data_IF_287035339110
#
_entry.id   IF_287035339110
#
_cell.length_a   1.000
_cell.length_b   1.000
_cell.length_c   1.000
_cell.angle_alpha   90.00
_cell.angle_beta   90.00
_cell.angle_gamma   90.00
#
_symmetry.space_group_name_H-M   'P 1'
#
loop_
_entity.id
_entity.type
_entity.pdbx_description
1 polymer ?
#
# COMPACT_ATOMS: atom_id res chain seq x y z
N UNK A 1 36.43 31.89 -35.54
CA UNK A 1 36.00 31.97 -34.35
C UNK A 1 34.82 31.95 -34.43
N UNK A 2 33.77 31.29 -35.22
CA UNK A 2 32.59 31.29 -35.60
C UNK A 2 31.70 29.95 -36.05
N UNK A 3 32.76 28.98 -35.69
CA UNK A 3 31.29 27.72 -35.76
C UNK A 3 30.90 26.68 -34.71
N UNK A 4 30.87 27.19 -33.62
CA UNK A 4 30.46 26.52 -32.17
C UNK A 4 29.25 27.14 -31.67
N UNK A 5 28.46 28.10 -32.73
CA UNK A 5 26.74 28.26 -31.72
C UNK A 5 25.82 27.28 -32.30
N UNK A 6 26.44 26.37 -33.08
CA UNK A 6 24.44 26.05 -34.54
C UNK A 6 24.16 24.21 -33.74
N UNK A 7 24.87 23.97 -32.49
CA UNK A 7 24.81 22.45 -32.33
C UNK A 7 23.77 22.75 -31.00
N UNK A 8 23.51 23.77 -30.71
CA UNK A 8 22.60 23.97 -29.16
C UNK A 8 20.98 24.08 -29.76
N UNK A 9 20.46 24.11 -30.48
CA UNK A 9 19.31 24.48 -31.14
C UNK A 9 18.56 23.14 -31.44
N UNK A 10 19.20 21.82 -31.83
CA UNK A 10 18.77 20.45 -32.21
C UNK A 10 18.49 19.55 -31.12
N UNK A 11 19.41 19.77 -30.35
CA UNK A 11 19.25 18.81 -28.87
C UNK A 11 17.76 19.13 -28.42
N UNK A 12 17.62 20.28 -27.95
CA UNK A 12 16.31 21.33 -27.49
C UNK A 12 14.75 20.42 -28.48
N UNK A 13 14.96 19.85 -29.65
CA UNK A 13 13.65 19.68 -30.58
C UNK A 13 13.79 18.08 -30.30
N UNK A 14 15.05 17.64 -29.89
CA UNK A 14 14.14 15.77 -30.09
C UNK A 14 14.04 15.63 -29.12
N UNK A 15 14.19 16.00 -28.24
CA UNK A 15 14.15 15.46 -26.53
C UNK A 15 12.64 16.42 -26.40
N UNK A 16 12.39 17.28 -26.81
CA UNK A 16 10.63 17.73 -26.81
C UNK A 16 9.64 17.07 -28.01
N UNK A 17 10.34 15.76 -29.27
CA UNK A 17 9.35 15.10 -29.98
C UNK A 17 9.41 13.72 -28.80
N UNK A 18 10.81 13.49 -28.54
CA UNK A 18 10.74 11.99 -27.74
C UNK A 18 9.80 11.92 -26.01
N UNK A 19 9.70 13.51 -25.36
CA UNK A 19 8.72 13.38 -24.24
C UNK A 19 7.26 13.47 -24.85
N UNK A 20 6.77 13.73 -26.06
CA UNK A 20 5.42 13.82 -26.97
C UNK A 20 5.13 12.12 -27.21
N UNK A 21 6.04 11.43 -28.19
CA UNK A 21 6.05 10.01 -28.14
C UNK A 21 5.92 9.09 -27.09
N UNK A 22 7.03 9.30 -26.07
CA UNK A 22 6.97 8.38 -24.64
C UNK A 22 5.87 8.88 -23.94
N UNK A 23 4.63 10.05 -23.54
CA UNK A 23 3.73 10.39 -23.12
C UNK A 23 2.64 9.96 -23.89
N UNK A 24 2.28 9.44 -25.46
CA UNK A 24 1.38 8.55 -25.75
C UNK A 24 1.59 7.44 -25.93
N UNK A 25 2.77 6.59 -25.74
CA UNK A 25 2.29 5.09 -25.43
C UNK A 25 2.78 4.81 -23.32
N UNK A 26 2.44 5.65 -22.93
CA UNK A 26 2.00 5.49 -21.52
C UNK A 26 0.77 5.63 -21.11
N UNK A 27 -0.12 6.69 -22.18
CA UNK A 27 -1.23 6.32 -22.04
C UNK A 27 -2.17 5.48 -22.24
N UNK A 28 -2.26 4.30 -22.57
CA UNK A 28 -2.89 3.23 -22.74
C UNK A 28 -3.00 2.33 -22.03
N UNK A 29 -2.78 2.24 -20.71
CA UNK A 29 -3.59 1.56 -19.02
C UNK A 29 -4.11 2.25 -18.03
N UNK A 30 -4.20 3.19 -17.85
CA UNK A 30 -5.02 4.05 -16.83
C UNK A 30 -6.30 4.34 -16.97
N UNK A 31 -7.09 3.38 -17.07
CA UNK A 31 -8.61 3.80 -17.25
C UNK A 31 -8.82 4.46 -16.03
N UNK A 32 -9.53 5.87 -15.96
CA UNK A 32 -9.87 6.61 -14.75
C UNK A 32 -9.36 7.73 -13.99
N UNK A 33 -8.09 7.97 -14.23
CA UNK A 33 -7.19 9.21 -13.94
C UNK A 33 -6.78 9.79 -14.49
N UNK A 34 -7.27 11.36 -13.88
CA UNK A 34 -6.87 12.54 -14.87
C UNK A 34 -5.67 12.83 -14.70
N UNK A 35 -4.88 12.54 -15.62
CA UNK A 35 -3.22 12.49 -15.15
C UNK A 35 -3.19 14.70 -15.49
N UNK A 36 -4.48 15.34 -15.82
CA UNK A 36 -4.12 16.33 -15.99
C UNK A 36 -4.71 17.20 -15.14
N UNK A 37 -4.90 16.49 -14.14
CA UNK A 37 -5.37 17.39 -12.66
C UNK A 37 -3.81 18.29 -12.38
N UNK A 38 -4.25 19.06 -11.74
CA UNK A 38 -2.89 19.95 -11.63
C UNK A 38 -1.88 19.33 -10.46
N UNK A 39 -2.66 19.06 -8.99
CA UNK A 39 -2.00 18.62 -8.05
C UNK A 39 -0.64 17.11 -9.01
N UNK A 40 -1.36 16.20 -10.14
CA UNK A 40 -0.35 15.46 -10.56
C UNK A 40 0.70 16.08 -11.10
N UNK A 41 0.30 17.01 -12.27
CA UNK A 41 1.14 18.08 -13.09
C UNK A 41 2.07 18.37 -12.05
N UNK A 42 2.13 18.77 -11.21
CA UNK A 42 2.84 19.58 -9.82
C UNK A 42 3.66 18.98 -9.37
N UNK A 43 2.93 16.98 -8.23
CA UNK A 43 4.01 16.02 -8.53
C UNK A 43 4.70 15.72 -9.24
N UNK A 44 4.85 15.77 -10.77
CA UNK A 44 5.40 15.48 -12.06
C UNK A 44 6.46 16.41 -11.79
N UNK A 45 6.15 17.64 -11.88
CA UNK A 45 7.55 18.60 -12.26
C UNK A 45 8.14 18.67 -11.31
N UNK A 46 8.21 18.36 -10.12
CA UNK A 46 8.84 18.64 -9.15
C UNK A 46 9.69 17.03 -8.69
N UNK A 47 9.34 15.97 -9.68
CA UNK A 47 9.90 14.89 -9.23
C UNK A 47 11.03 14.78 -10.37
N UNK A 48 10.49 15.63 -11.24
CA UNK A 48 11.72 16.14 -12.48
C UNK A 48 12.57 16.78 -12.28
N UNK A 49 12.29 17.88 -11.99
CA UNK A 49 13.12 18.92 -11.36
C UNK A 49 14.50 18.64 -10.17
N UNK A 50 15.46 18.62 -10.76
CA UNK A 50 16.82 18.42 -9.84
C UNK A 50 17.34 18.91 -8.65
N UNK A 51 16.65 20.07 -9.28
CA UNK A 51 16.68 21.06 -8.03
C UNK A 51 15.73 21.19 -6.65
N UNK A 52 14.57 20.23 -6.99
CA UNK A 52 13.94 19.94 -6.05
C UNK A 52 14.04 19.04 -4.84
N UNK A 53 13.95 19.43 -3.40
CA UNK A 53 14.72 18.56 -2.50
C UNK A 53 13.69 17.20 -2.55
N UNK A 54 13.91 16.38 -1.97
CA UNK A 54 13.15 14.73 -1.62
C UNK A 54 11.63 15.25 -1.24
N UNK A 55 10.77 13.98 -1.58
CA UNK A 55 9.38 14.76 -1.40
C UNK A 55 8.27 13.74 -0.89
N UNK A 56 7.55 14.33 -0.28
CA UNK A 56 6.73 14.00 0.68
C UNK A 56 5.44 13.68 -0.27
N UNK A 57 4.59 12.63 -0.78
CA UNK A 57 3.57 13.21 -1.45
C UNK A 57 2.47 12.43 -0.62
N UNK A 58 1.76 12.82 0.15
CA UNK A 58 0.55 12.75 0.84
C UNK A 58 -1.03 12.47 0.41
N UNK A 59 -1.61 12.00 1.12
CA UNK A 59 -3.22 12.42 0.95
C UNK A 59 -4.44 11.20 1.39
N UNK A 60 -5.35 11.30 1.49
CA UNK A 60 -6.10 10.23 1.88
C UNK A 60 -6.48 9.07 0.96
N UNK A 61 -7.03 8.24 1.36
CA UNK A 61 -7.38 6.44 0.70
C UNK A 61 -8.03 6.96 -0.40
N UNK A 62 -7.31 6.04 -1.56
CA UNK A 62 -7.58 6.57 -3.16
C UNK A 62 -7.62 8.06 -3.74
N UNK A 63 -6.71 8.66 -3.15
CA UNK A 63 -6.34 9.90 -3.91
C UNK A 63 -5.57 9.49 -5.09
N UNK A 64 -5.16 8.31 -5.43
CA UNK A 64 -3.92 7.83 -6.58
C UNK A 64 -2.64 7.88 -6.08
N UNK A 65 -2.01 8.07 -4.90
CA UNK A 65 -0.56 7.60 -4.77
C UNK A 65 -0.05 6.57 -5.28
N UNK A 66 0.09 5.36 -5.16
CA UNK A 66 0.48 4.59 -6.05
C UNK A 66 0.59 4.28 -7.63
N UNK A 67 -0.74 5.16 -8.11
CA UNK A 67 -0.51 5.33 -9.59
C UNK A 67 0.62 6.35 -9.77
N UNK A 68 0.55 7.60 -9.23
CA UNK A 68 2.08 8.11 -9.40
C UNK A 68 3.30 7.31 -9.04
N UNK A 69 2.84 6.57 -8.00
CA UNK A 69 4.28 5.87 -7.97
C UNK A 69 4.33 4.67 -9.24
N UNK A 70 3.88 4.35 -9.62
CA UNK A 70 3.56 3.29 -10.82
C UNK A 70 4.01 3.94 -12.00
N UNK A 71 3.33 5.14 -12.34
CA UNK A 71 3.80 5.63 -13.77
C UNK A 71 5.02 6.59 -13.23
N UNK A 72 5.55 6.96 -12.12
CA UNK A 72 7.23 7.62 -11.97
C UNK A 72 8.21 5.89 -12.29
N UNK A 73 7.83 4.78 -11.72
CA UNK A 73 8.56 3.97 -11.81
C UNK A 73 9.10 3.70 -13.13
N UNK A 74 7.38 3.16 -13.97
CA UNK A 74 7.84 3.29 -15.41
C UNK A 74 8.76 4.04 -15.83
N UNK A 75 8.17 4.99 -16.08
CA UNK A 75 9.25 6.42 -16.55
C UNK A 75 10.54 6.88 -16.11
N UNK A 76 10.62 7.02 -14.88
CA UNK A 76 12.57 6.44 -14.79
C UNK A 76 13.07 5.46 -15.45
N UNK A 77 12.60 4.36 -14.96
CA UNK A 77 13.35 3.41 -15.68
C UNK A 77 13.66 3.29 -17.26
N UNK A 78 12.62 3.76 -18.10
CA UNK A 78 12.38 3.99 -19.22
C UNK A 78 13.38 4.87 -20.00
N UNK A 79 13.93 5.92 -18.94
CA UNK A 79 15.03 6.83 -19.18
C UNK A 79 15.83 6.07 -18.48
N UNK A 80 16.39 4.94 -18.22
CA UNK A 80 17.39 4.30 -18.05
C UNK A 80 18.28 4.97 -16.26
N UNK A 81 16.98 5.52 -15.49
CA UNK A 81 17.33 5.69 -14.12
C UNK A 81 17.76 4.65 -13.41
N UNK A 82 18.68 4.84 -12.00
CA UNK A 82 18.57 3.59 -11.39
C UNK A 82 17.50 3.78 -10.28
N UNK A 83 16.48 2.92 -10.39
CA UNK A 83 15.25 3.13 -9.04
C UNK A 83 15.21 1.58 -8.28
N UNK A 84 14.78 2.03 -7.26
CA UNK A 84 14.54 1.05 -6.01
C UNK A 84 13.18 1.67 -5.82
N UNK A 85 12.39 0.77 -5.28
CA UNK A 85 10.98 0.65 -4.64
C UNK A 85 11.44 0.26 -3.63
N UNK A 86 10.81 0.60 -1.80
CA UNK A 86 10.59 -0.09 -1.24
C UNK A 86 9.37 0.07 -0.31
N UNK A 87 8.66 -1.06 0.67
CA UNK A 87 7.20 -0.79 1.03
C UNK A 87 7.68 -1.70 2.71
N UNK A 88 7.04 -1.44 3.37
CA UNK A 88 6.77 -2.05 5.07
C UNK A 88 6.35 -3.11 5.03
N UNK A 89 5.44 -4.30 3.83
CA UNK A 89 5.09 -5.39 3.90
C UNK A 89 5.67 -5.98 3.00
N UNK A 90 5.30 -7.15 2.90
CA UNK A 90 5.96 -8.13 1.68
C UNK A 90 4.41 -8.19 -0.01
N UNK A 91 3.58 -8.34 1.55
CA UNK A 91 2.09 -7.77 0.44
C UNK A 91 1.89 -6.44 -0.18
N UNK A 92 2.15 -5.60 0.36
CA UNK A 92 2.37 -4.44 -0.30
C UNK A 92 3.66 -4.43 -1.81
N UNK A 93 4.75 -4.91 -1.62
CA UNK A 93 5.62 -5.33 -2.51
C UNK A 93 5.22 -5.64 -3.59
N UNK A 94 4.34 -7.13 -3.22
CA UNK A 94 3.80 -8.29 -3.92
C UNK A 94 2.87 -7.64 -5.35
N UNK A 95 1.84 -6.35 -4.20
CA UNK A 95 0.79 -5.65 -5.61
C UNK A 95 1.62 -4.95 -6.46
N UNK A 96 2.39 -4.22 -6.00
CA UNK A 96 3.57 -2.84 -7.06
C UNK A 96 3.78 -4.12 -8.09
N UNK A 97 5.11 -5.08 -7.31
CA UNK A 97 5.40 -6.11 -8.66
C UNK A 97 4.46 -6.69 -9.23
N UNK A 98 3.31 -7.21 -9.44
CA UNK A 98 2.33 -6.95 -10.28
C UNK A 98 1.89 -6.60 -11.04
N UNK A 99 1.92 -5.20 -10.79
CA UNK A 99 1.82 -4.29 -12.18
C UNK A 99 3.26 -3.91 -12.40
N UNK A 100 4.05 -4.17 -12.42
CA UNK A 100 5.35 -4.13 -13.04
C UNK A 100 6.18 -2.84 -12.38
N UNK A 101 6.33 -2.80 -11.12
CA UNK A 101 7.30 -2.33 -10.52
C UNK A 101 7.74 -2.81 -9.44
N UNK A 102 8.83 -3.41 -9.89
CA UNK A 102 9.78 -4.40 -8.82
C UNK A 102 10.22 -3.65 -7.33
N UNK A 103 9.23 -3.96 -6.60
CA UNK A 103 8.91 -3.64 -4.93
C UNK A 103 10.08 -4.66 -4.15
N UNK A 104 10.55 -3.98 -3.02
CA UNK A 104 11.28 -4.93 -2.13
C UNK A 104 10.64 -4.14 -0.58
N UNK A 105 10.44 -5.40 0.50
CA UNK A 105 10.66 -4.66 1.69
C UNK A 105 11.50 -3.87 2.08
N UNK A 106 11.47 -3.16 2.98
CA UNK A 106 12.55 -2.09 3.25
C UNK A 106 13.87 -3.34 3.92
N UNK A 107 13.43 -4.21 4.66
CA UNK A 107 14.04 -5.43 5.22
C UNK A 107 14.82 -6.17 4.49
N UNK A 108 14.06 -6.49 3.16
CA UNK A 108 15.17 -6.92 2.41
C UNK A 108 15.97 -6.43 1.27
N UNK A 109 15.58 -5.07 1.00
CA UNK A 109 16.37 -4.24 0.39
C UNK A 109 17.95 -3.71 1.24
N UNK A 110 17.18 -3.11 2.73
CA UNK A 110 18.36 -2.86 3.34
C UNK A 110 19.46 -4.05 4.68
N UNK A 111 18.62 -5.21 4.49
CA UNK A 111 19.25 -6.50 5.12
C UNK A 111 18.98 -6.54 6.65
N UNK A 112 17.82 -5.42 7.01
CA UNK A 112 17.35 -5.33 8.24
C UNK A 112 16.59 -6.63 8.56
N UNK A 113 17.18 -6.81 10.32
CA UNK A 113 16.37 -7.81 10.84
C UNK A 113 14.75 -7.12 11.28
N UNK A 114 14.06 -7.92 11.20
CA UNK A 114 12.55 -7.91 11.36
C UNK A 114 12.41 -7.48 13.04
N UNK A 115 13.26 -7.12 13.69
CA UNK A 115 13.23 -6.84 15.26
C UNK A 115 13.40 -5.35 15.31
N UNK A 116 13.06 -4.75 16.30
CA UNK A 116 13.55 -3.34 16.86
C UNK A 116 14.87 -3.47 16.53
N UNK A 117 15.14 -2.11 16.23
CA UNK A 117 16.27 -1.27 15.67
C UNK A 117 17.27 -0.87 16.53
N UNK A 118 17.60 -1.03 18.07
CA UNK A 118 18.75 -0.30 18.87
C UNK A 118 20.04 -0.08 18.52
N UNK A 119 20.68 -0.76 17.75
CA UNK A 119 21.35 -0.19 17.22
C UNK A 119 21.55 -0.32 16.22
N UNK A 120 22.65 0.58 15.39
CA UNK A 120 23.22 0.74 14.33
C UNK A 120 24.28 -0.34 13.63
N UNK A 121 23.77 -0.98 12.89
CA UNK A 121 25.10 -2.18 12.33
C UNK A 121 24.54 -2.13 10.74
N UNK A 122 25.97 -2.10 10.16
CA UNK A 122 26.61 -2.03 8.70
C UNK A 122 26.75 -3.90 8.37
N UNK A 123 25.62 -4.28 8.61
CA UNK A 123 25.94 -5.69 7.99
C UNK A 123 25.52 -6.05 6.27
N UNK A 124 26.04 -5.63 5.61
CA UNK A 124 25.40 -5.39 4.52
C UNK A 124 26.87 -5.41 3.09
N UNK A 125 27.02 -6.80 2.18
CA UNK A 125 27.78 -7.15 0.91
C UNK A 125 28.54 -5.78 0.48
N UNK A 126 29.49 -5.55 0.09
CA UNK A 126 30.13 -4.52 -0.91
C UNK A 126 29.16 -4.48 -2.02
N UNK A 127 28.66 -5.15 -2.75
CA UNK A 127 27.75 -5.36 -3.92
C UNK A 127 26.13 -4.68 -3.36
N UNK A 128 25.83 -5.02 -2.29
CA UNK A 128 24.70 -4.16 -1.99
C UNK A 128 24.81 -2.54 -1.66
N UNK A 129 25.79 -2.50 -0.91
CA UNK A 129 26.02 -0.92 -0.24
C UNK A 129 26.26 -0.38 -1.83
N UNK A 130 26.88 -0.79 -3.04
CA UNK A 130 27.85 -0.50 -4.14
C UNK A 130 25.59 -0.08 -4.88
N UNK A 131 25.02 -1.37 -5.03
CA UNK A 131 23.68 -0.88 -5.37
C UNK A 131 22.79 0.42 -4.68
N UNK A 132 22.94 0.16 -3.63
CA UNK A 132 22.39 1.63 -2.57
C UNK A 132 23.20 2.49 -2.89
N UNK A 133 24.28 2.85 -3.00
CA UNK A 133 24.96 3.89 -3.28
C UNK A 133 24.82 4.56 -5.09
N UNK A 134 24.05 3.43 -5.60
CA UNK A 134 24.19 4.31 -7.17
C UNK A 134 22.82 4.68 -7.61
N UNK A 135 21.76 4.10 -6.75
CA UNK A 135 20.35 4.66 -7.10
C UNK A 135 20.48 6.22 -7.56
N UNK A 136 19.61 6.53 -7.98
CA UNK A 136 19.41 7.96 -8.45
C UNK A 136 18.01 8.00 -7.91
N UNK A 137 17.55 7.02 -7.46
CA UNK A 137 15.85 7.14 -6.91
C UNK A 137 15.95 6.15 -6.06
N UNK A 138 15.06 6.50 -5.00
CA UNK A 138 14.52 5.71 -4.30
C UNK A 138 12.73 5.99 -3.85
N UNK A 139 12.43 5.40 -4.05
CA UNK A 139 10.29 5.52 -3.86
C UNK A 139 10.36 5.38 -2.35
N UNK A 140 9.74 5.23 -1.77
CA UNK A 140 9.16 4.70 -0.42
C UNK A 140 7.45 4.58 -0.05
N UNK A 141 6.75 3.59 -0.67
CA UNK A 141 5.37 3.41 -0.65
C UNK A 141 5.00 2.78 0.89
N UNK A 142 3.99 3.58 1.27
CA UNK A 142 3.09 3.28 2.68
C UNK A 142 3.79 3.69 3.55
N UNK A 143 4.35 4.27 3.64
CA UNK A 143 5.94 5.54 4.53
C UNK A 143 5.48 5.49 5.93
N UNK A 144 3.97 5.64 6.19
CA UNK A 144 3.56 5.98 7.05
C UNK A 144 3.36 4.61 8.40
N UNK A 145 3.67 3.48 7.76
CA UNK A 145 3.44 2.22 8.68
C UNK A 145 5.33 2.12 9.17
N UNK A 146 6.06 3.19 8.52
CA UNK A 146 7.45 2.65 8.73
C UNK A 146 8.13 3.13 10.53
N UNK A 147 8.46 2.76 11.19
CA UNK A 147 8.79 3.32 12.50
C UNK A 147 9.65 4.12 12.49
N UNK A 148 9.91 4.96 13.44
CA UNK A 148 10.89 6.16 13.46
C UNK A 148 12.72 5.62 13.63
N UNK A 149 12.50 4.41 14.25
CA UNK A 149 13.91 3.93 14.29
C UNK A 149 13.73 3.03 13.21
N UNK A 150 13.04 2.65 12.66
CA UNK A 150 13.75 1.69 11.19
C UNK A 150 13.61 2.81 9.94
N UNK A 151 12.75 3.80 9.90
CA UNK A 151 13.61 5.07 9.18
C UNK A 151 14.79 5.85 9.71
N UNK A 152 14.92 5.92 11.01
CA UNK A 152 16.61 6.37 10.99
C UNK A 152 17.48 5.54 10.72
N UNK A 153 17.62 4.67 10.76
CA UNK A 153 17.85 2.88 10.34
C UNK A 153 18.49 3.00 9.13
N UNK A 154 17.51 3.42 7.96
CA UNK A 154 17.75 3.19 6.67
C UNK A 154 18.39 4.47 6.18
N UNK A 155 18.08 5.40 6.71
CA UNK A 155 18.83 6.89 6.64
C UNK A 155 19.96 6.74 7.09
N UNK A 156 20.50 5.81 8.22
CA UNK A 156 21.79 5.96 8.57
C UNK A 156 22.50 5.20 7.47
N UNK A 157 22.08 3.96 6.88
CA UNK A 157 22.73 3.15 5.73
C UNK A 157 23.09 3.83 4.49
N UNK A 158 22.00 4.78 4.11
CA UNK A 158 22.06 5.42 2.89
C UNK A 158 23.05 6.73 3.37
N UNK A 159 23.30 7.50 4.38
CA UNK A 159 24.52 8.47 5.03
C UNK A 159 25.95 7.30 4.54
N UNK A 160 26.01 6.81 5.34
CA UNK A 160 27.00 5.65 5.31
C UNK A 160 27.50 5.02 3.44
N UNK A 161 26.44 4.67 3.03
CA UNK A 161 27.24 4.18 2.16
C UNK A 161 27.06 5.41 0.91
N UNK A 162 27.17 6.92 1.20
CA UNK A 162 27.31 8.21 0.36
C UNK A 162 26.23 8.02 -0.39
N UNK A 163 25.20 7.31 -0.17
CA UNK A 163 23.40 8.37 -1.12
C UNK A 163 23.34 9.30 -1.64
N UNK A 164 23.72 9.52 -3.10
CA UNK A 164 23.26 10.81 -3.20
C UNK A 164 21.94 11.47 -4.13
N UNK A 165 21.16 9.81 -4.23
CA UNK A 165 19.90 9.93 -5.01
C UNK A 165 19.02 10.63 -4.13
N UNK A 166 17.46 10.70 -4.92
CA UNK A 166 16.01 11.63 -4.61
C UNK A 166 15.34 10.42 -3.69
N UNK A 167 15.16 11.00 -2.82
CA UNK A 167 13.92 10.57 -1.76
C UNK A 167 12.48 10.78 -2.16
N UNK A 168 11.64 9.66 -2.46
CA UNK A 168 9.95 10.30 -2.61
C UNK A 168 9.33 8.96 -1.90
N UNK A 169 8.59 9.58 -0.96
CA UNK A 169 7.81 8.98 -0.17
C UNK A 169 6.43 9.11 -0.58
N UNK A 170 5.60 8.00 -0.48
CA UNK A 170 3.92 7.78 -0.87
C UNK A 170 3.72 7.39 0.98
N UNK A 171 2.09 8.46 1.20
CA UNK A 171 1.63 7.46 2.23
C UNK A 171 0.64 8.22 2.68
N UNK A 172 -0.28 8.41 3.66
CA UNK A 172 -0.49 8.78 4.57
C UNK A 172 -1.10 8.61 6.16
N UNK A 173 -0.56 9.84 6.52
CA UNK A 173 -0.36 9.55 8.00
C UNK A 173 -1.20 9.06 9.13
N UNK A 174 -2.76 9.29 8.24
CA UNK A 174 -3.75 9.40 9.03
C UNK A 174 -4.87 7.71 8.46
N UNK A 175 -3.55 6.77 8.23
CA UNK A 175 -3.96 5.48 7.95
C UNK A 175 -3.16 4.96 9.24
N UNK A 176 -2.91 3.71 9.38
CA UNK A 176 -2.29 2.84 9.95
C UNK A 176 -0.58 3.14 10.35
N UNK A 177 -0.71 3.67 12.11
CA UNK A 177 0.89 3.40 12.56
C UNK A 177 1.09 2.46 12.49
N UNK A 178 3.25 2.67 12.45
CA UNK A 178 4.04 1.19 12.63
C UNK A 178 3.55 0.36 13.80
N UNK A 179 3.40 -1.01 13.49
CA UNK A 179 3.24 -1.71 14.63
C UNK A 179 4.72 -1.79 15.47
N UNK A 180 4.27 -1.17 16.65
CA UNK A 180 5.72 -1.25 17.85
C UNK A 180 5.31 -1.32 19.02
N UNK A 181 5.49 -2.54 20.12
CA UNK A 181 5.72 -3.09 20.87
C UNK A 181 5.87 -2.07 21.95
N UNK A 182 5.57 -0.79 22.57
CA UNK A 182 5.14 0.20 23.37
C UNK A 182 4.92 -0.82 24.86
N UNK A 183 4.42 -1.83 24.65
CA UNK A 183 4.06 -2.64 26.06
C UNK A 183 5.27 -3.23 27.15
N UNK A 184 6.21 -3.53 25.99
CA UNK A 184 7.71 -3.86 26.45
C UNK A 184 8.60 -2.26 26.75
N UNK A 185 8.90 -2.78 27.50
CA UNK A 185 9.71 -1.76 28.91
C UNK A 185 10.87 -0.92 27.86
N UNK A 186 11.32 -2.16 27.30
CA UNK A 186 12.95 -1.54 26.48
C UNK A 186 12.77 -1.00 25.31
N UNK A 187 11.52 -1.42 24.68
CA UNK A 187 11.44 -0.67 23.28
C UNK A 187 10.49 0.58 23.75
N UNK A 188 9.61 0.69 24.67
CA UNK A 188 9.33 2.04 25.85
C UNK A 188 10.42 3.19 25.81
N UNK A 189 11.26 2.56 26.77
CA UNK A 189 12.12 3.44 27.23
C UNK A 189 13.36 4.19 26.13
N UNK A 190 14.04 3.09 24.95
CA UNK A 190 14.57 3.44 23.89
C UNK A 190 13.89 4.72 22.99
N UNK A 191 12.18 4.05 22.71
CA UNK A 191 11.40 5.20 22.22
C UNK A 191 11.35 6.78 22.03
N UNK A 192 11.51 6.52 24.22
CA UNK A 192 11.25 7.72 24.71
C UNK A 192 12.47 8.99 24.81
N UNK A 193 13.57 8.08 24.94
CA UNK A 193 14.99 8.38 24.71
C UNK A 193 15.59 8.77 23.33
N UNK A 194 14.69 8.38 22.36
CA UNK A 194 15.19 8.94 21.39
C UNK A 194 14.69 10.07 21.14
N UNK A 195 13.18 10.63 21.28
CA UNK A 195 12.19 11.04 21.48
C UNK A 195 10.90 10.76 20.21
N UNK A 196 10.86 10.27 20.05
CA UNK A 196 10.11 9.37 18.77
C UNK A 196 8.88 9.30 19.50
N UNK A 197 8.46 9.19 20.54
CA UNK A 197 7.70 9.34 21.45
C UNK A 197 8.00 10.23 22.94
N UNK A 198 6.70 11.33 23.39
CA UNK A 198 6.71 12.08 24.14
C UNK A 198 5.88 11.25 25.53
N UNK A 199 5.14 10.19 25.39
CA UNK A 199 4.64 9.46 26.43
C UNK A 199 4.01 8.30 26.25
N UNK A 200 3.72 7.20 26.58
CA UNK A 200 3.86 5.97 26.17
C UNK A 200 1.86 5.77 25.38
N UNK A 201 1.40 6.47 25.19
CA UNK A 201 0.09 6.47 23.98
C UNK A 201 0.31 7.11 22.86
N UNK A 202 1.48 8.11 22.75
CA UNK A 202 2.10 8.59 21.94
C UNK A 202 2.36 7.72 20.41
N UNK A 203 1.72 8.15 19.42
CA UNK A 203 2.06 7.02 18.03
C UNK A 203 3.25 7.44 17.41
N UNK A 204 4.15 5.65 17.52
CA UNK A 204 5.61 6.64 16.61
C UNK A 204 5.56 6.86 15.49
N UNK A 205 5.34 7.33 14.78
CA UNK A 205 5.33 8.22 13.93
C UNK A 205 6.82 8.47 13.44
N UNK A 206 6.69 8.22 11.54
CA UNK A 206 8.11 8.10 10.80
C UNK A 206 8.47 9.82 11.43
N UNK A 207 7.66 10.87 11.40
CA UNK A 207 7.78 12.18 11.07
C UNK A 207 8.40 12.11 12.64
N UNK A 208 8.71 11.83 13.43
CA UNK A 208 9.01 11.73 14.73
C UNK A 208 10.67 11.32 14.55
N UNK A 209 11.20 10.36 13.65
CA UNK A 209 12.31 10.21 13.31
C UNK A 209 13.05 11.74 12.93
N UNK A 210 15.05 11.32 13.45
CA UNK A 210 16.03 12.52 13.04
C UNK A 210 15.80 12.34 11.55
N UNK A 211 15.88 11.08 10.80
CA UNK A 211 16.00 11.02 9.70
C UNK A 211 15.07 11.96 8.46
N UNK A 212 13.83 12.04 9.17
CA UNK A 212 12.59 12.93 8.40
C UNK A 212 13.14 14.50 8.40
N UNK A 213 13.51 14.75 10.21
CA UNK A 213 13.28 16.40 10.00
C UNK A 213 15.11 16.77 9.59
N UNK A 214 15.97 15.47 8.93
CA UNK A 214 17.15 15.83 8.33
C UNK A 214 17.12 15.94 6.57
N UNK A 215 15.90 15.42 6.23
CA UNK A 215 15.62 14.88 4.95
C UNK A 215 14.73 16.07 4.55
N UNK A 216 14.19 16.80 5.32
CA UNK A 216 13.05 17.61 5.30
C UNK A 216 12.07 17.89 3.85
N UNK A 217 11.61 16.68 3.57
CA UNK A 217 10.89 16.86 2.15
C UNK A 217 10.17 17.92 2.01
N UNK A 218 10.02 18.09 0.58
CA UNK A 218 8.55 19.10 0.23
C UNK A 218 7.51 17.79 0.48
N UNK A 219 6.13 18.56 0.78
CA UNK A 219 4.95 17.69 0.83
C UNK A 219 4.54 18.59 -0.39
N UNK A 220 3.62 17.29 -0.73
CA UNK A 220 2.50 17.58 -1.91
C UNK A 220 0.88 16.44 -1.11
N UNK A 221 0.11 17.54 -1.35
CA UNK A 221 -1.03 16.87 -0.46
C UNK A 221 -2.18 16.89 -2.07
N UNK A 222 -2.54 14.87 -2.09
CA UNK A 222 -3.55 14.98 -2.95
C UNK A 222 -4.62 15.21 -2.62
N UNK A 223 -6.02 15.87 -2.93
CA UNK A 223 -6.96 16.13 -2.45
C UNK A 223 -8.04 15.56 -2.79
N UNK A 224 -8.32 15.03 -4.34
CA UNK A 224 -8.81 14.48 -4.99
C UNK A 224 -8.63 13.04 -4.78
N UNK A 225 -10.25 12.64 -4.45
CA UNK A 225 -10.43 11.04 -4.40
C UNK A 225 -10.83 10.44 -5.25
N UNK A 226 -10.72 9.07 -5.88
CA UNK A 226 -11.29 8.45 -7.04
C UNK A 226 -11.54 7.26 -6.80
N UNK A 227 -11.82 6.62 -5.75
CA UNK A 227 -12.42 5.78 -5.09
C UNK A 227 -13.92 5.16 -5.13
N UNK A 228 -14.10 6.82 -4.57
CA UNK A 228 -15.65 6.81 -4.11
C UNK A 228 -16.02 7.86 -5.10
N UNK A 229 -17.35 7.77 -5.35
CA UNK A 229 -17.98 9.07 -5.93
C UNK A 229 -19.32 9.51 -5.66
N UNK A 230 -19.51 8.96 -4.26
CA UNK A 230 -20.51 9.79 -4.05
C UNK A 230 -20.11 10.92 -2.90
N UNK A 231 -20.19 12.33 -3.27
CA UNK A 231 -19.56 13.21 -2.51
C UNK A 231 -19.65 13.17 -1.03
N UNK A 232 -20.92 12.84 -0.51
CA UNK A 232 -21.34 12.93 0.72
C UNK A 232 -20.86 11.85 1.42
N UNK A 233 -20.35 10.60 1.47
CA UNK A 233 -19.37 10.26 1.84
C UNK A 233 -17.55 10.12 1.45
N UNK A 234 -17.59 11.10 0.47
CA UNK A 234 -16.02 11.27 0.62
C UNK A 234 -16.09 12.85 1.54
N UNK A 235 -16.82 13.49 1.87
CA UNK A 235 -16.59 14.68 3.22
C UNK A 235 -16.76 14.00 4.34
N UNK A 236 -17.31 12.33 4.51
CA UNK A 236 -17.28 12.13 5.94
C UNK A 236 -16.14 11.50 5.97
N UNK A 237 -15.56 10.47 5.36
CA UNK A 237 -14.07 10.44 5.10
C UNK A 237 -12.85 11.18 5.36
N UNK A 238 -13.39 12.98 4.88
CA UNK A 238 -12.16 13.21 5.26
C UNK A 238 -12.32 14.25 6.50
N UNK A 239 -13.54 14.08 7.29
CA UNK A 239 -13.76 14.60 8.62
C UNK A 239 -13.27 13.66 9.31
N UNK A 240 -13.50 12.09 8.91
CA UNK A 240 -13.67 10.64 10.02
C UNK A 240 -11.68 11.22 10.20
N UNK A 241 -11.05 10.98 8.87
CA UNK A 241 -9.69 10.99 8.58
C UNK A 241 -9.01 11.99 10.06
N UNK A 242 -9.54 13.21 9.79
CA UNK A 242 -8.92 14.65 11.07
C UNK A 242 -9.63 14.26 12.31
N UNK A 243 -10.46 13.54 12.85
CA UNK A 243 -11.48 13.64 14.05
C UNK A 243 -12.27 14.34 13.78
N UNK A 244 -13.09 15.36 13.12
CA UNK A 244 -13.70 16.19 13.19
C UNK A 244 -15.14 16.52 12.69
N UNK A 245 -15.86 14.78 12.40
CA UNK A 245 -16.79 13.82 12.30
C UNK A 245 -17.53 14.96 13.09
N UNK A 246 -19.08 14.99 12.71
CA UNK A 246 -20.44 15.99 13.57
C UNK A 246 -21.24 14.84 13.84
N UNK A 247 -22.28 15.29 14.13
CA UNK A 247 -23.31 14.18 14.39
C UNK A 247 -24.21 13.63 12.88
N UNK A 248 -24.39 14.49 12.22
CA UNK A 248 -25.22 14.29 10.86
C UNK A 248 -23.77 12.90 10.71
N UNK A 249 -23.05 13.51 10.18
CA UNK A 249 -22.01 12.12 9.82
C UNK A 249 -22.06 11.13 10.76
N UNK A 250 -22.22 10.82 11.77
CA UNK A 250 -22.17 9.71 12.27
C UNK A 250 -24.05 9.13 12.55
N UNK A 251 -24.73 10.07 12.11
CA UNK A 251 -26.44 9.33 11.80
C UNK A 251 -26.59 8.86 10.14
N UNK A 252 -25.74 9.72 9.66
CA UNK A 252 -26.02 8.82 8.15
C UNK A 252 -25.07 7.35 7.74
N UNK A 253 -23.74 7.60 8.28
CA UNK A 253 -22.98 6.14 8.52
C UNK A 253 -23.80 5.10 9.75
N UNK A 254 -24.08 5.43 10.62
CA UNK A 254 -24.73 4.49 11.81
C UNK A 254 -26.44 4.10 10.66
N UNK A 255 -26.96 4.97 9.77
CA UNK A 255 -27.70 4.50 9.08
C UNK A 255 -27.30 2.69 8.72
N UNK A 256 -26.08 2.55 8.02
CA UNK A 256 -25.70 1.27 8.17
C UNK A 256 -25.60 0.26 8.78
N UNK A 257 -26.23 0.56 10.34
CA UNK A 257 -26.41 -0.65 11.21
C UNK A 257 -27.37 -1.47 11.02
N UNK A 258 -26.91 -3.16 10.73
CA UNK A 258 -27.50 -4.18 10.26
C UNK A 258 -27.24 -5.75 10.91
N UNK A 259 -27.72 -6.53 10.75
CA UNK A 259 -26.93 -7.60 11.74
C UNK A 259 -25.93 -8.46 10.38
N UNK A 260 -25.35 -9.05 10.93
CA UNK A 260 -24.18 -10.07 10.03
C UNK A 260 -25.22 -10.93 9.31
N UNK A 261 -26.44 -11.37 9.88
CA UNK A 261 -26.91 -12.20 8.75
C UNK A 261 -27.94 -12.25 7.84
N UNK A 262 -28.28 -10.35 7.83
CA UNK A 262 -29.14 -10.13 7.04
C UNK A 262 -28.37 -9.54 5.61
N UNK A 263 -26.66 -8.75 6.50
CA UNK A 263 -26.01 -8.12 5.67
C UNK A 263 -25.72 -9.03 4.77
N UNK A 264 -25.14 -10.68 5.13
CA UNK A 264 -24.65 -11.25 4.60
C UNK A 264 -25.72 -12.15 3.61
N UNK A 265 -26.76 -12.14 3.66
CA UNK A 265 -27.95 -12.52 2.71
C UNK A 265 -28.01 -11.91 1.73
N UNK A 266 -28.04 -10.60 2.00
CA UNK A 266 -27.42 -9.39 1.00
C UNK A 266 -26.80 -9.42 -0.30
N UNK A 267 -25.50 -9.45 0.70
CA UNK A 267 -24.39 -9.66 -0.18
C UNK A 267 -23.43 -10.59 0.19
N UNK A 268 -23.17 -12.19 -0.21
CA UNK A 268 -22.40 -13.13 -0.04
C UNK A 268 -21.52 -12.98 -0.14
N UNK A 269 -20.67 -11.87 -0.85
CA UNK A 269 -19.50 -11.82 -1.19
C UNK A 269 -19.07 -10.37 -0.62
N UNK A 270 -19.51 -10.11 0.99
CA UNK A 270 -18.64 -9.25 1.55
C UNK A 270 -17.56 -9.44 2.45
N UNK A 271 -16.75 -8.49 2.85
CA UNK A 271 -15.43 -8.95 3.25
C UNK A 271 -16.01 -8.17 4.54
N UNK A 272 -15.95 -9.72 5.90
CA UNK A 272 -15.90 -9.10 7.23
C UNK A 272 -14.67 -8.34 8.13
N UNK A 273 -14.79 -7.52 8.46
CA UNK A 273 -13.36 -6.84 9.16
C UNK A 273 -13.80 -6.70 10.74
N UNK A 274 -12.46 -7.11 11.16
CA UNK A 274 -12.25 -6.91 12.46
C UNK A 274 -10.84 -6.08 12.82
N UNK A 275 -10.75 -5.37 14.28
CA UNK A 275 -9.56 -4.95 14.59
C UNK A 275 -9.10 -5.89 15.10
N UNK A 276 -9.39 -7.23 15.49
CA UNK A 276 -8.77 -8.14 16.28
C UNK A 276 -8.42 -9.81 15.51
N UNK A 277 -7.60 -10.13 16.01
CA UNK A 277 -6.93 -11.60 15.05
C UNK A 277 -8.21 -12.33 15.53
N UNK A 278 -7.96 -12.38 17.00
CA UNK A 278 -9.11 -14.05 17.52
C UNK A 278 -9.91 -13.94 17.08
N UNK A 279 -11.04 -12.79 16.55
CA UNK A 279 -11.96 -12.88 16.19
C UNK A 279 -12.67 -13.17 14.63
N UNK A 280 -11.76 -12.18 13.91
CA UNK A 280 -11.16 -12.74 12.66
C UNK A 280 -10.66 -14.56 12.00
N UNK A 281 -10.02 -14.93 13.17
CA UNK A 281 -9.68 -16.17 13.28
C UNK A 281 -10.88 -17.56 13.53
N UNK A 282 -11.51 -17.06 14.44
CA UNK A 282 -12.84 -17.28 14.91
C UNK A 282 -14.26 -17.29 14.06
N UNK A 283 -14.55 -16.24 13.47
CA UNK A 283 -15.09 -16.16 12.20
C UNK A 283 -15.03 -16.80 11.19
N UNK A 284 -13.41 -17.26 10.42
CA UNK A 284 -13.24 -17.75 9.45
C UNK A 284 -13.13 -19.33 9.60
N UNK A 285 -13.07 -19.96 10.84
CA UNK A 285 -12.88 -20.76 11.23
C UNK A 285 -14.64 -21.49 11.63
N UNK A 286 -15.43 -20.50 11.60
CA UNK A 286 -17.10 -20.98 12.03
C UNK A 286 -17.56 -21.11 10.20
N UNK A 287 -16.66 -20.60 9.66
CA UNK A 287 -17.59 -20.19 7.87
C UNK A 287 -16.93 -21.31 7.47
N UNK A 288 -15.76 -21.86 7.65
CA UNK A 288 -15.18 -22.90 6.93
C UNK A 288 -15.51 -24.42 7.49
N UNK A 289 -16.25 -24.54 8.62
CA UNK A 289 -16.84 -25.42 8.96
C UNK A 289 -18.43 -26.01 8.63
N UNK A 290 -18.92 -24.87 7.45
CA UNK A 290 -19.90 -24.75 6.94
C UNK A 290 -19.90 -25.96 5.56
N UNK A 291 -18.59 -25.73 5.19
CA UNK A 291 -18.22 -26.39 3.75
C UNK A 291 -17.98 -28.07 4.40
N UNK A 292 -17.71 -28.58 4.95
CA UNK A 292 -17.37 -29.84 5.25
C UNK A 292 -17.91 -30.97 4.32
N UNK A 293 -19.07 -30.68 4.05
CA UNK A 293 -19.49 -31.84 3.25
C UNK A 293 -19.79 -31.25 1.66
N UNK A 294 -19.10 -30.14 1.22
CA UNK A 294 -18.69 -29.13 0.14
C UNK A 294 -18.13 -30.47 -1.15
N UNK A 295 -17.81 -30.51 -1.82
CA UNK A 295 -16.81 -30.80 -2.98
C UNK A 295 -15.31 -29.81 -2.78
N UNK A 296 -14.14 -30.11 -2.25
CA UNK A 296 -13.06 -29.25 -2.32
C UNK A 296 -11.93 -30.00 -3.14
N UNK A 297 -11.12 -28.63 -3.43
CA UNK A 297 -9.66 -29.41 -4.26
C UNK A 297 -8.62 -29.07 -3.28
N UNK A 298 -7.67 -29.58 -2.59
CA UNK A 298 -6.16 -29.60 -2.18
C UNK A 298 -5.23 -28.66 -3.36
N UNK A 299 -5.19 -27.48 -3.46
CA UNK A 299 -3.66 -26.83 -4.29
C UNK A 299 -2.69 -26.91 -3.83
N UNK A 300 -2.10 -27.55 -4.11
CA UNK A 300 -0.73 -28.08 -3.58
C UNK A 300 0.46 -26.89 -4.63
N UNK A 301 1.22 -26.00 -4.11
CA UNK A 301 2.14 -25.20 -4.57
C UNK A 301 3.34 -26.00 -5.32
N UNK A 302 3.93 -25.73 -6.55
CA UNK A 302 5.21 -25.62 -6.65
C UNK A 302 6.12 -24.09 -6.60
N UNK A 303 7.08 -24.85 -6.02
CA UNK A 303 8.39 -23.38 -5.47
C UNK A 303 9.74 -23.87 -6.20
N UNK A 304 10.33 -22.79 -6.85
CA UNK A 304 11.82 -23.23 -7.16
C UNK A 304 13.02 -22.06 -6.52
N UNK A 305 13.94 -22.26 -6.31
CA UNK A 305 14.93 -21.60 -6.22
C UNK A 305 14.65 -20.61 -4.44
N UNK A 306 14.46 -19.70 -4.37
CA UNK A 306 14.79 -18.70 -2.95
C UNK A 306 13.80 -19.41 -2.34
N UNK A 307 12.20 -19.05 -2.59
CA UNK A 307 10.78 -18.87 -2.38
C UNK A 307 10.27 -20.25 -1.33
N UNK A 308 11.39 -21.46 -1.60
CA UNK A 308 11.36 -22.87 -1.63
C UNK A 308 10.52 -23.18 0.43
N UNK A 309 10.88 -22.25 1.07
CA UNK A 309 10.72 -21.92 2.33
C UNK A 309 9.71 -21.21 3.38
N UNK A 310 9.12 -20.53 2.58
CA UNK A 310 8.19 -19.43 3.15
C UNK A 310 6.91 -19.30 2.52
N UNK A 311 5.97 -20.53 2.16
CA UNK A 311 4.88 -20.44 1.12
C UNK A 311 4.05 -21.79 1.67
N UNK A 312 2.59 -21.19 2.28
CA UNK A 312 1.65 -22.32 2.51
C UNK A 312 1.51 -23.44 1.09
N UNK A 313 2.13 -24.38 1.55
CA UNK A 313 2.32 -25.90 0.35
C UNK A 313 0.98 -25.95 0.08
N UNK A 314 0.09 -26.32 0.62
CA UNK A 314 -1.50 -26.37 0.19
C UNK A 314 -2.52 -25.40 0.76
N UNK A 315 -3.67 -25.00 -0.25
CA UNK A 315 -4.68 -24.37 -0.45
C UNK A 315 -5.74 -24.96 -0.27
N UNK A 316 -6.24 -25.57 0.64
CA UNK A 316 -7.47 -26.37 0.61
C UNK A 316 -8.97 -25.02 0.15
N UNK A 317 -9.68 -25.41 -1.00
CA UNK A 317 -10.50 -24.73 -1.75
C UNK A 317 -12.04 -25.84 -1.39
N UNK A 318 -13.30 -24.66 -1.41
CA UNK A 318 -14.41 -25.98 -1.08
C UNK A 318 -15.62 -25.23 -1.65
N UNK A 319 -16.50 -25.60 -2.68
CA UNK A 319 -17.23 -25.42 -3.22
C UNK A 319 -18.06 -24.56 -2.54
N UNK A 320 -18.72 -22.86 -2.91
CA UNK A 320 -19.45 -22.55 -2.25
C UNK A 320 -18.78 -20.86 -1.16
N UNK A 321 -17.53 -21.76 -1.14
CA UNK A 321 -16.54 -20.92 -0.01
C UNK A 321 -16.62 -19.81 -0.82
N UNK A 322 -16.23 -18.86 0.11
CA UNK A 322 -15.74 -17.28 -0.59
C UNK A 322 -14.12 -17.31 -0.92
N UNK A 323 -13.92 -16.99 -1.56
CA UNK A 323 -12.35 -16.38 -1.86
C UNK A 323 -11.42 -14.92 -2.29
N UNK A 324 -10.42 -14.81 -2.13
CA UNK A 324 -10.27 -13.76 -2.20
C UNK A 324 -9.27 -14.23 -3.69
N UNK A 325 -9.04 -13.47 -4.76
CA UNK A 325 -8.57 -13.67 -5.79
C UNK A 325 -6.86 -12.79 -5.44
N UNK A 326 -5.52 -13.78 -5.73
CA UNK A 326 -4.36 -13.31 -4.86
C UNK A 326 -3.50 -12.61 -6.33
N UNK A 327 -3.84 -13.29 -7.08
CA UNK A 327 -3.36 -12.14 -8.36
C UNK A 327 -4.43 -11.10 -9.34
N UNK A 328 -3.68 -10.34 -10.42
CA UNK A 328 -4.27 -10.02 -11.57
C UNK A 328 -4.05 -10.65 -12.60
N UNK A 329 -5.20 -11.16 -13.27
CA UNK A 329 -5.56 -11.69 -14.67
C UNK A 329 -6.20 -10.59 -15.23
N UNK A 330 -6.25 -9.86 -16.29
CA UNK A 330 -7.34 -9.28 -17.59
C UNK A 330 -7.37 -9.89 -18.37
N UNK A 331 -7.35 -11.42 -18.84
CA UNK A 331 -7.35 -12.20 -19.73
C UNK A 331 -9.49 -12.82 -18.87
N UNK A 332 -8.87 -13.39 -17.86
CA UNK A 332 -9.79 -14.03 -17.17
C UNK A 332 -10.74 -13.02 -16.66
N UNK A 333 -10.38 -11.71 -16.22
CA UNK A 333 -11.14 -10.23 -15.88
C UNK A 333 -11.04 -10.26 -14.42
N UNK A 334 -10.23 -10.86 -13.64
CA UNK A 334 -10.27 -10.50 -12.19
C UNK A 334 -9.25 -10.07 -11.52
N UNK A 335 -9.28 -9.13 -10.43
CA UNK A 335 -7.81 -8.60 -9.93
C UNK A 335 -7.69 -9.11 -8.59
N UNK A 336 -6.55 -8.81 -8.03
CA UNK A 336 -5.80 -8.86 -6.96
C UNK A 336 -7.20 -8.15 -5.81
N UNK A 337 -7.51 -9.00 -4.59
CA UNK A 337 -8.74 -8.69 -3.64
C UNK A 337 -9.94 -8.66 -4.20
N UNK A 338 -9.98 -9.48 -5.75
CA UNK A 338 -11.42 -8.82 -5.82
C UNK A 338 -11.76 -10.20 -4.99
N UNK A 339 -12.89 -10.61 -4.68
CA UNK A 339 -13.70 -11.41 -4.23
C UNK A 339 -15.38 -12.32 -4.46
N UNK A 340 -15.12 -13.20 -4.97
CA UNK A 340 -15.98 -14.53 -5.45
C UNK A 340 -16.32 -15.36 -4.42
N UNK A 341 -17.40 -16.01 -4.79
CA UNK A 341 -17.96 -17.31 -4.35
C UNK A 341 -17.53 -18.70 -5.30
N UNK A 342 -17.15 -19.59 -4.75
CA UNK A 342 -16.73 -20.77 -5.98
C UNK A 342 -17.86 -21.27 -6.33
N UNK A 343 -17.94 -21.15 -7.19
CA UNK A 343 -18.66 -22.42 -8.05
C UNK A 343 -18.12 -23.86 -8.66
N UNK A 344 -17.19 -24.13 -8.83
CA UNK A 344 -16.59 -25.50 -8.98
C UNK A 344 -15.37 -25.57 -8.99
N UNK A 345 -14.42 -26.01 -8.20
CA UNK A 345 -13.28 -26.41 -8.38
C UNK A 345 -12.61 -27.51 -8.96
N UNK A 346 -11.78 -27.59 -9.97
CA UNK A 346 -11.04 -28.25 -10.81
C UNK A 346 -9.63 -28.38 -10.42
N UNK A 347 -8.85 -29.00 -10.70
CA UNK A 347 -7.03 -30.07 -10.45
C UNK A 347 -6.64 -28.52 -10.72
N UNK A 348 -6.24 -27.84 -11.67
CA UNK A 348 -5.46 -26.61 -11.93
C UNK A 348 -6.19 -25.15 -11.61
N UNK A 349 -7.25 -25.17 -12.10
CA UNK A 349 -8.29 -23.67 -11.77
C UNK A 349 -9.07 -24.14 -11.03
N UNK A 350 -9.81 -23.00 -10.57
CA UNK A 350 -11.52 -23.02 -10.02
C UNK A 350 -12.12 -21.89 -10.53
N UNK A 351 -13.56 -22.25 -10.48
CA UNK A 351 -14.71 -21.26 -11.58
C UNK A 351 -15.33 -20.27 -9.91
N UNK A 352 -15.42 -18.70 -9.73
CA UNK A 352 -16.14 -18.41 -9.16
C UNK A 352 -17.10 -17.46 -9.71
N UNK A 353 -17.96 -17.34 -9.34
CA UNK A 353 -19.31 -16.35 -9.15
C UNK A 353 -18.63 -14.72 -9.06
N UNK A 354 -18.65 -13.31 -9.38
CA UNK A 354 -18.09 -12.69 -8.42
C UNK A 354 -19.77 -11.61 -8.58
N UNK A 355 -19.56 -10.49 -8.24
CA UNK A 355 -20.59 -9.38 -7.34
C UNK A 355 -22.09 -9.31 -8.50
N UNK A 356 -21.64 -9.97 -9.70
CA UNK A 356 -22.93 -9.64 -11.17
C UNK A 356 -22.88 -11.18 -11.71
N UNK A 357 -23.04 -11.87 -10.63
CA UNK A 357 -23.28 -13.25 -10.79
C UNK A 357 -22.29 -13.96 -12.63
N UNK A 358 -21.23 -13.20 -12.98
CA UNK A 358 -20.41 -13.62 -14.12
C UNK A 358 -19.29 -14.46 -13.45
N UNK A 359 -19.13 -15.78 -13.93
CA UNK A 359 -18.47 -16.82 -13.86
C UNK A 359 -17.29 -16.57 -14.38
N UNK A 360 -15.95 -16.64 -13.53
CA UNK A 360 -14.97 -16.00 -13.62
C UNK A 360 -13.40 -17.10 -13.54
N UNK A 361 -12.97 -17.63 -14.44
CA UNK A 361 -12.17 -18.65 -14.24
C UNK A 361 -10.80 -17.82 -13.60
N UNK A 362 -10.58 -18.96 -12.32
CA UNK A 362 -8.97 -18.43 -11.83
C UNK A 362 -8.51 -19.65 -11.74
N UNK A 363 -7.34 -19.42 -12.58
CA UNK A 363 -6.28 -20.22 -12.36
C UNK A 363 -4.38 -20.56 -11.64
N UNK A 364 -4.04 -21.12 -11.63
CA UNK A 364 -2.82 -20.81 -11.03
C UNK A 364 -2.03 -19.70 -11.76
N UNK A 365 -1.08 -19.26 -10.96
CA UNK A 365 -0.40 -18.24 -10.95
C UNK A 365 1.00 -18.50 -10.66
N UNK A 366 1.94 -17.54 -11.04
CA UNK A 366 3.14 -17.63 -10.58
C UNK A 366 3.99 -16.65 -10.30
N UNK A 367 4.35 -16.38 -8.92
CA UNK A 367 4.96 -15.58 -7.94
C UNK A 367 6.38 -15.52 -8.17
N UNK A 368 7.36 -14.55 -8.29
CA UNK A 368 8.57 -14.83 -8.67
C UNK A 368 9.31 -13.59 -7.64
N UNK A 369 10.36 -14.14 -7.00
CA UNK A 369 11.31 -13.42 -6.54
C UNK A 369 12.47 -12.87 -6.88
N UNK A 370 12.44 -11.67 -6.82
CA UNK A 370 13.77 -10.93 -7.35
C UNK A 370 15.03 -10.46 -6.68
N UNK A 371 16.31 -10.35 -6.86
CA UNK A 371 17.09 -9.85 -6.73
C UNK A 371 17.55 -8.84 -7.71
N UNK A 372 18.23 -7.68 -6.78
CA UNK A 372 18.31 -6.39 -7.45
C UNK A 372 19.86 -6.36 -7.24
N UNK A 373 20.58 -6.24 -8.22
CA UNK A 373 21.77 -6.06 -8.50
C UNK A 373 22.29 -4.67 -9.23
N UNK A 374 23.70 -4.39 -8.89
CA UNK A 374 24.30 -3.49 -9.50
C UNK A 374 25.09 -3.99 -10.01
N UNK A 375 25.38 -3.32 -11.78
CA UNK A 375 26.30 -3.55 -12.54
C UNK A 375 27.45 -2.44 -12.49
N UNK A 376 28.47 -2.54 -12.17
CA UNK A 376 29.59 -1.76 -12.02
C UNK A 376 30.09 -1.01 -13.06
N UNK A 377 29.97 -2.22 -14.50
CA UNK A 377 31.06 -2.16 -15.65
C UNK A 377 29.43 -1.12 -16.64
N UNK A 378 28.21 -1.39 -16.42
CA UNK A 378 27.00 -0.44 -17.31
C UNK A 378 26.55 0.53 -16.40
N UNK A 379 27.05 0.51 -15.11
CA UNK A 379 26.29 1.49 -14.18
C UNK A 379 24.99 1.16 -14.40
N UNK A 380 24.78 0.24 -14.17
CA UNK A 380 22.52 0.35 -14.10
C UNK A 380 22.77 -0.78 -13.05
N UNK A 381 20.99 -0.64 -12.57
CA UNK A 381 20.14 -1.83 -11.51
C UNK A 381 20.03 -2.72 -12.48
N UNK A 382 20.29 -4.01 -12.17
CA UNK A 382 20.10 -5.35 -13.02
C UNK A 382 19.00 -6.72 -12.08
N UNK A 383 17.96 -6.47 -12.73
CA UNK A 383 17.03 -7.33 -11.76
C UNK A 383 16.87 -8.68 -11.96
N UNK A 384 17.71 -9.81 -11.58
CA UNK A 384 17.19 -11.26 -11.75
C UNK A 384 16.31 -11.92 -10.71
N UNK A 385 15.38 -12.70 -11.93
CA UNK A 385 14.91 -13.84 -10.97
C UNK A 385 15.20 -14.75 -9.81
N UNK A 386 15.15 -14.56 -8.54
CA UNK A 386 15.69 -15.87 -7.57
C UNK A 386 14.70 -17.00 -6.58
N UNK A 387 13.73 -16.82 -7.97
CA UNK A 387 13.23 -17.93 -7.25
C UNK A 387 11.56 -17.69 -7.87
N UNK A 388 10.96 -18.85 -8.13
CA UNK A 388 9.36 -18.84 -8.41
C UNK A 388 8.42 -19.83 -8.19
N UNK A 389 7.36 -19.14 -7.54
CA UNK A 389 6.13 -19.84 -6.64
C UNK A 389 4.91 -19.91 -7.27
N UNK A 390 4.44 -21.25 -7.73
CA UNK A 390 3.31 -21.37 -8.56
C UNK A 390 2.33 -21.81 -7.49
N UNK A 391 1.35 -21.36 -7.97
CA UNK A 391 0.10 -21.86 -6.95
C UNK A 391 -1.56 -21.40 -7.30
N UNK A 392 -2.62 -21.61 -7.00
CA UNK A 392 -4.08 -21.25 -7.58
C UNK A 392 -3.79 -19.70 -6.78
N UNK A 393 -4.08 -18.74 -8.08
CA UNK A 393 -4.33 -17.75 -7.64
C UNK A 393 -5.74 -17.38 -6.61
N UNK A 394 -5.71 -17.62 -5.26
CA UNK A 394 -7.25 -17.96 -4.92
C UNK A 394 -6.90 -18.05 -3.62
N UNK A 395 -7.30 -17.59 -2.40
CA UNK A 395 -6.84 -17.64 -1.23
C UNK A 395 -8.55 -17.66 0.04
N UNK A 396 -9.15 -18.58 0.49
CA UNK A 396 -10.54 -18.64 1.48
C UNK A 396 -10.43 -17.23 2.23
N UNK A 397 -11.34 -16.48 2.04
CA UNK A 397 -11.44 -15.27 2.80
C UNK A 397 -12.82 -14.30 3.11
N UNK A 398 -13.39 -14.76 3.97
CA UNK A 398 -14.66 -14.53 4.65
C UNK A 398 -14.47 -13.66 5.76
N UNK A 399 -13.33 -13.35 6.41
CA UNK A 399 -13.21 -12.17 7.62
C UNK A 399 -11.49 -12.38 7.39
N UNK A 400 -11.34 -10.49 7.74
CA UNK A 400 -10.04 -10.19 7.53
C UNK A 400 -9.62 -9.01 8.37
N UNK A 401 -8.41 -8.73 9.09
CA UNK A 401 -8.04 -7.53 9.87
C UNK A 401 -8.15 -6.63 8.98
N UNK A 402 -8.65 -5.25 9.72
CA UNK A 402 -8.54 -3.92 9.07
C UNK A 402 -6.96 -4.15 8.63
N UNK A 403 -5.96 -4.27 8.96
CA UNK A 403 -4.68 -4.07 8.51
C UNK A 403 -4.33 -4.48 7.60
N UNK A 404 -4.95 -5.90 7.56
CA UNK A 404 -4.51 -6.43 6.41
C UNK A 404 -6.03 -6.33 5.07
N UNK A 405 -6.95 -5.65 5.00
CA UNK A 405 -7.46 -4.55 4.15
C UNK A 405 -6.92 -3.44 3.87
N UNK A 406 -6.20 -3.26 4.32
CA UNK A 406 -5.27 -2.08 3.46
C UNK A 406 -4.90 -2.32 2.15
N UNK A 407 -5.39 -1.57 1.42
CA UNK A 407 -4.39 -1.45 -0.12
C UNK A 407 -5.78 -1.84 -0.50
N UNK A 408 -6.40 -2.73 0.12
CA UNK A 408 -7.96 -3.49 -0.88
C UNK A 408 -9.26 -2.87 -1.18
N UNK A 409 -9.72 -2.72 -2.13
CA UNK A 409 -11.17 -1.52 -2.27
C UNK A 409 -12.06 -2.81 -2.43
N UNK A 410 -13.26 -2.74 -1.56
CA UNK A 410 -14.53 -3.49 -1.17
C UNK A 410 -15.59 -2.66 -1.34
N UNK A 411 -16.45 -3.71 -2.60
CA UNK A 411 -17.64 -2.89 -2.78
C UNK A 411 -18.45 -3.48 -1.30
N UNK A 412 -18.48 -4.53 -0.87
CA UNK A 412 -19.56 -4.61 0.43
C UNK A 412 -18.41 -5.29 1.55
N UNK A 413 -18.52 -4.49 2.68
CA UNK A 413 -17.99 -4.76 3.72
C UNK A 413 -18.52 -4.56 4.77
N UNK A 414 -18.43 -5.56 6.21
CA UNK A 414 -19.14 -5.37 7.18
C UNK A 414 -17.90 -5.11 8.31
N UNK A 415 -18.48 -4.29 9.19
CA UNK A 415 -17.34 -4.07 10.30
C UNK A 415 -17.48 -4.32 11.45
N UNK A 416 -17.00 -5.29 11.68
CA UNK A 416 -17.22 -5.62 13.43
C UNK A 416 -16.70 -4.63 14.45
N UNK A 417 -17.67 -4.16 15.51
CA UNK A 417 -17.26 -2.97 16.21
C UNK A 417 -17.58 -3.52 17.61
N UNK A 418 -17.36 -5.19 17.88
CA UNK A 418 -18.07 -5.84 19.12
C UNK A 418 -16.91 -5.69 19.85
N UNK A 419 -15.30 -5.31 19.41
CA UNK A 419 -14.12 -5.39 20.42
C UNK A 419 -14.23 -3.95 21.65
N UNK A 420 -13.90 -3.98 22.50
CA UNK A 420 -14.24 -2.77 23.50
C UNK A 420 -13.18 -1.74 22.86
N UNK A 421 -12.08 -1.85 22.53
CA UNK A 421 -10.61 -1.43 21.93
C UNK A 421 -10.58 -1.54 20.72
N UNK A 422 -10.55 -0.40 19.86
CA UNK A 422 -10.90 -0.06 18.22
C UNK A 422 -9.43 1.12 18.32
N UNK A 423 -8.23 0.79 17.83
CA UNK A 423 -6.70 1.47 17.67
C UNK A 423 -7.47 2.78 16.78
N UNK A 424 -6.36 3.45 17.28
CA UNK A 424 -6.27 4.87 16.73
C UNK A 424 -6.41 4.43 15.11
N UNK A 425 -7.17 5.56 14.24
CA UNK A 425 -7.07 5.61 12.83
C UNK A 425 -7.99 4.58 12.07
N UNK A 426 -8.19 3.24 12.88
CA UNK A 426 -8.89 1.66 12.28
C UNK A 426 -10.26 2.14 11.82
N UNK A 427 -10.84 3.14 12.15
CA UNK A 427 -12.35 3.21 11.57
C UNK A 427 -12.15 3.95 10.16
N UNK A 428 -11.82 5.11 10.08
CA UNK A 428 -11.41 5.74 9.12
C UNK A 428 -10.75 4.90 7.94
N UNK A 429 -9.87 4.24 8.36
CA UNK A 429 -9.22 2.64 7.47
C UNK A 429 -10.20 1.87 6.90
N UNK A 430 -11.14 1.71 7.51
CA UNK A 430 -11.71 0.69 7.74
C UNK A 430 -13.06 1.08 5.81
N UNK A 431 -13.51 2.44 6.67
CA UNK A 431 -14.62 3.05 5.69
C UNK A 431 -14.11 3.55 4.74
N UNK A 432 -12.75 3.60 4.24
CA UNK A 432 -12.15 3.96 2.93
C UNK A 432 -11.68 2.97 1.89
N UNK A 433 -12.27 1.71 2.80
CA UNK A 433 -12.17 0.32 1.61
C UNK A 433 -13.36 0.45 1.07
N UNK A 434 -14.30 0.98 1.24
CA UNK A 434 -15.59 0.96 0.73
C UNK A 434 -15.69 1.65 -0.22
N UNK A 435 -16.32 1.43 -1.54
CA UNK A 435 -16.41 2.25 -2.46
C UNK A 435 -17.83 2.62 -2.46
N UNK A 436 -18.74 2.84 -1.68
CA UNK A 436 -19.89 3.65 -1.71
C UNK A 436 -20.33 3.18 -0.37
N UNK A 437 -21.33 3.96 0.62
CA UNK A 437 -21.95 3.77 1.71
C UNK A 437 -23.30 2.74 1.84
N UNK A 438 -23.49 2.80 0.33
CA UNK A 438 -24.23 1.71 0.35
C UNK A 438 -23.27 -0.12 0.91
N UNK A 439 -22.55 -0.25 0.71
CA UNK A 439 -21.42 -1.74 0.63
C UNK A 439 -20.91 -1.92 1.58
N UNK A 440 -21.56 -0.57 2.74
CA UNK A 440 -21.42 -0.95 4.32
C UNK A 440 -22.28 -1.17 4.95
N UNK A 441 -21.84 -2.24 6.04
CA UNK A 441 -22.85 -2.67 7.31
C UNK A 441 -22.08 -2.62 8.35
N UNK A 442 -22.39 -2.57 9.62
CA UNK A 442 -22.10 -1.98 10.68
C UNK A 442 -22.56 -2.92 11.93
N UNK A 443 -21.83 -3.64 12.68
CA UNK A 443 -22.26 -4.42 13.79
C UNK A 443 -22.94 -3.99 15.02
N UNK A 444 -22.41 -2.46 14.99
CA UNK A 444 -23.13 -1.29 16.09
C UNK A 444 -23.08 0.25 15.82
N UNK A 445 -23.81 1.04 15.96
CA UNK A 445 -23.51 2.16 16.36
C UNK A 445 -22.00 2.90 16.47
N UNK A 446 -21.31 3.48 15.23
CA UNK A 446 -20.60 4.21 15.42
C UNK A 446 -20.58 4.87 16.43
N UNK A 447 -19.62 5.85 17.83
CA UNK A 447 -19.80 6.28 18.86
C UNK A 447 -18.09 7.65 18.07
N UNK A 448 -18.39 8.91 18.33
CA UNK A 448 -17.16 9.97 18.67
C UNK A 448 -15.86 9.06 19.16
N UNK A 449 -16.20 8.56 20.58
CA UNK A 449 -15.03 7.95 20.95
C UNK A 449 -14.54 6.78 20.62
N UNK A 450 -14.54 5.60 19.53
CA UNK A 450 -14.59 5.01 18.29
C UNK A 450 -13.50 6.13 17.64
N UNK A 451 -13.55 7.31 17.01
CA UNK A 451 -12.74 7.38 15.93
C UNK A 451 -12.33 8.19 16.76
N UNK A 452 -10.88 7.96 16.95
CA UNK A 452 -9.34 8.40 17.76
C UNK A 452 -8.62 9.23 16.52
N UNK A 453 -7.89 10.02 16.70
CA UNK A 453 -6.95 10.76 15.78
C UNK A 453 -6.02 10.97 16.49
N UNK A 454 -4.97 10.65 16.55
CA UNK A 454 -3.28 11.32 16.92
C UNK A 454 -3.21 12.64 16.69
N UNK A 455 -2.68 13.24 18.02
CA UNK A 455 -2.92 14.92 17.75
C UNK A 455 -1.88 15.64 17.17
N UNK A 456 -0.95 14.99 16.46
CA UNK A 456 -0.06 14.88 15.71
C UNK A 456 0.22 14.94 14.13
N UNK A 457 -0.86 13.75 13.32
CA UNK A 457 -1.65 14.06 12.47
C UNK A 457 -2.38 14.74 12.60
N UNK A 458 -3.58 14.80 13.33
CA UNK A 458 -4.49 15.94 13.08
C UNK A 458 -3.91 17.81 13.20
N UNK A 459 -2.23 17.96 13.71
CA UNK A 459 -2.22 19.15 13.33
C UNK A 459 -0.98 19.05 12.01
N UNK A 460 -0.75 17.69 11.38
CA UNK A 460 -0.10 17.97 10.00
C UNK A 460 -0.83 17.93 8.90
N UNK A 461 -1.89 18.11 9.12
CA UNK A 461 -2.81 17.96 7.84
C UNK A 461 -3.60 19.16 8.15
N UNK A 462 -3.42 19.26 9.63
CA UNK A 462 -4.19 21.20 9.20
C UNK A 462 -3.39 22.13 8.79
N UNK A 463 -2.24 21.66 9.28
CA UNK A 463 -1.04 22.74 8.90
C UNK A 463 -0.54 22.58 7.27
N UNK A 464 -1.20 21.88 6.73
CA UNK A 464 -0.93 21.43 5.21
C UNK A 464 -2.36 22.11 4.86
N UNK A 465 -3.43 21.67 4.86
CA UNK A 465 -4.68 22.91 4.88
C UNK A 465 -4.76 24.40 4.75
N UNK A 466 -4.36 24.75 5.51
CA UNK A 466 -3.67 26.83 6.42
C UNK A 466 -2.63 26.80 4.83
N UNK A 467 -1.86 26.12 4.46
CA UNK A 467 -1.18 26.40 3.52
C UNK A 467 -1.88 26.39 1.92
N UNK A 468 -2.36 25.61 1.81
CA UNK A 468 -3.13 25.64 0.43
C UNK A 468 -4.15 26.76 0.22
N UNK A 469 -5.09 27.33 1.11
CA UNK A 469 -5.67 28.23 1.31
C UNK A 469 -4.76 30.02 0.87
N UNK A 470 -3.74 29.78 1.11
CA UNK A 470 -2.78 31.29 0.29
C UNK A 470 -2.30 31.18 -0.84
N UNK A 471 -2.80 30.38 -1.83
CA UNK A 471 -2.28 30.13 -3.32
C UNK A 471 -3.08 30.45 -4.47
N UNK A 472 -4.00 30.80 -3.55
CA UNK A 472 -5.20 31.17 -4.39
C UNK A 472 -5.04 33.03 -5.06
#
# INVERSE_FOLDING_TARGET
MLSLINNGKNAGKDSKKRKSKIKSECELSITNIDLNDAVFKQAYEMIEDPLCPNLFITGGGGCGKSIILEHYYKYLTSQKMNVAVICPTGVAASLLTEKGVYAKTIHSLFLLPPQPLFEKVLHMPKERQNLIKNLDYLLIDEVSMFSPSLFDHMWWILTNVRFTGKIIMFGDIAQLPPVVNLTDTITRDYYMAQNYIQNEHDLPLFLNSKAYKTISPKIIMLNKIYRQEQQEFIYILKRFRLGKQTDEDLDLINSRVISKREFYSEHPNMLYLSSVNSIVNRINNEYNKSFKNAKYMDYKSQSEGSLKKEVEDVIRIYEGQQIMCTHNNSENGYQNGMLGIVEAVEEDCLYIKDRNEKTIKVERDTWSDFRIEYDQKKNEVKIFETGTYNQIAAKPAFASTIHKAQGLTLDYAYLDLSSSFIPPHSIYLALSRCRTLQGLGLSRPIRHSDITVDSQVARFYTALDNKTDYSE
#
